data_IF_027514067409
#
_entry.id   IF_027514067409
#
_cell.length_a   1.000
_cell.length_b   1.000
_cell.length_c   1.000
_cell.angle_alpha   90.00
_cell.angle_beta   90.00
_cell.angle_gamma   90.00
#
_symmetry.space_group_name_H-M   'P 1'
#
loop_
_entity.id
_entity.type
_entity.pdbx_description
1 polymer ?
#
# COMPACT_ATOMS: atom_id res chain seq x y z
N UNK A 1 28.48 -14.26 1.06
CA UNK A 1 26.79 -13.70 1.19
C UNK A 1 25.83 -15.29 1.18
N UNK A 2 24.83 -15.48 1.51
CA UNK A 2 23.99 -16.29 1.31
C UNK A 2 23.32 -16.97 -0.12
N UNK A 3 23.74 -17.33 -1.18
CA UNK A 3 22.75 -17.63 -2.32
C UNK A 3 21.37 -17.23 -2.27
N UNK A 4 20.66 -16.49 -3.11
CA UNK A 4 19.38 -16.44 -3.04
C UNK A 4 18.77 -16.63 -4.77
N UNK A 5 18.47 -17.50 -4.84
CA UNK A 5 17.56 -17.65 -6.62
C UNK A 5 16.18 -17.46 -6.37
N UNK A 6 15.34 -17.48 -7.16
CA UNK A 6 14.39 -17.29 -7.35
C UNK A 6 13.95 -17.86 -8.62
N UNK A 7 12.40 -18.76 -8.66
CA UNK A 7 12.29 -19.05 -9.72
C UNK A 7 10.54 -18.51 -10.24
N UNK A 8 10.45 -17.90 -11.32
CA UNK A 8 9.07 -17.57 -11.65
C UNK A 8 8.49 -18.08 -12.62
N UNK A 9 7.23 -18.69 -12.78
CA UNK A 9 6.44 -19.48 -13.91
C UNK A 9 5.30 -18.98 -13.88
N UNK A 10 4.98 -18.69 -15.44
CA UNK A 10 3.10 -18.62 -15.44
C UNK A 10 3.20 -16.87 -15.13
N UNK A 11 4.24 -15.80 -15.63
CA UNK A 11 4.28 -14.68 -15.82
C UNK A 11 2.98 -14.23 -17.03
N UNK A 12 2.15 -13.62 -16.92
CA UNK A 12 1.25 -12.98 -18.36
C UNK A 12 1.34 -11.30 -17.41
N UNK A 13 1.37 -10.70 -18.77
CA UNK A 13 1.38 -9.46 -18.29
C UNK A 13 0.46 -9.07 -20.10
N UNK A 14 -0.92 -8.37 -19.18
CA UNK A 14 -1.80 -7.63 -20.13
C UNK A 14 -2.05 -6.18 -20.02
N UNK A 15 -1.95 -5.23 -21.27
CA UNK A 15 -2.46 -3.99 -21.17
C UNK A 15 -3.05 -3.88 -22.07
N UNK A 16 -4.13 -2.73 -21.90
CA UNK A 16 -5.01 -2.01 -22.98
C UNK A 16 -5.45 -0.47 -22.65
N UNK A 17 -4.34 0.19 -22.64
CA UNK A 17 -4.12 1.74 -22.56
C UNK A 17 -3.98 2.62 -23.72
N UNK A 18 -4.65 3.75 -23.36
CA UNK A 18 -4.92 5.02 -24.48
C UNK A 18 -3.99 5.92 -24.22
N UNK A 19 -3.93 7.04 -24.81
CA UNK A 19 -3.29 8.09 -24.45
C UNK A 19 -4.56 9.04 -24.15
N UNK A 20 -4.67 9.68 -22.90
CA UNK A 20 -5.87 10.76 -21.80
C UNK A 20 -5.00 12.18 -22.15
N UNK A 21 -6.07 12.70 -21.47
CA UNK A 21 -5.55 14.30 -21.14
C UNK A 21 -4.65 14.34 -20.60
N UNK A 22 -3.61 15.45 -20.65
CA UNK A 22 -2.59 15.75 -19.61
C UNK A 22 -1.67 14.41 -19.54
N UNK A 23 -1.45 13.80 -20.80
CA UNK A 23 -0.06 13.02 -20.91
C UNK A 23 -0.45 11.44 -20.16
N UNK A 24 -1.51 11.01 -19.50
CA UNK A 24 -1.70 10.10 -18.05
C UNK A 24 -2.20 9.23 -19.72
N UNK A 25 -1.55 8.13 -19.27
CA UNK A 25 -1.97 6.69 -19.98
C UNK A 25 -3.51 5.81 -19.24
N UNK A 26 -4.44 5.96 -19.99
CA UNK A 26 -5.82 5.50 -19.26
C UNK A 26 -6.09 4.03 -19.79
N UNK A 27 -6.26 3.41 -19.10
CA UNK A 27 -6.94 2.34 -19.34
C UNK A 27 -6.97 1.56 -18.43
N UNK A 28 -6.70 -0.28 -18.30
CA UNK A 28 -6.14 -1.28 -17.35
C UNK A 28 -4.91 -1.61 -17.95
N UNK A 29 -4.45 -2.38 -16.96
CA UNK A 29 -3.06 -2.96 -16.80
C UNK A 29 -3.05 -4.33 -15.72
N UNK A 30 -2.57 -5.37 -16.03
CA UNK A 30 -2.33 -6.48 -15.39
C UNK A 30 -1.02 -7.44 -15.57
N UNK A 31 -0.80 -7.75 -14.22
CA UNK A 31 0.64 -8.81 -14.24
C UNK A 31 0.28 -9.82 -13.32
N UNK A 32 0.27 -10.97 -13.88
CA UNK A 32 0.06 -12.07 -12.82
C UNK A 32 1.03 -13.61 -13.27
N UNK A 33 1.38 -14.00 -11.86
CA UNK A 33 2.49 -14.72 -12.00
C UNK A 33 1.64 -16.05 -11.40
N UNK A 34 1.82 -17.17 -11.80
CA UNK A 34 1.32 -18.71 -11.21
C UNK A 34 2.23 -18.68 -9.57
N UNK A 35 3.39 -18.96 -10.01
CA UNK A 35 4.15 -19.66 -8.96
C UNK A 35 5.56 -18.36 -9.00
N UNK A 36 6.01 -18.12 -7.77
CA UNK A 36 7.29 -17.23 -7.53
C UNK A 36 7.72 -18.73 -6.42
N UNK A 37 9.03 -18.92 -6.25
CA UNK A 37 9.81 -19.98 -5.73
C UNK A 37 11.23 -18.77 -5.49
N UNK A 38 11.11 -18.83 -3.69
CA UNK A 38 12.50 -18.00 -3.61
C UNK A 38 13.26 -19.48 -2.71
N UNK A 39 14.42 -19.63 -3.39
CA UNK A 39 15.48 -20.31 -2.27
C UNK A 39 16.32 -19.68 -1.75
N UNK A 40 16.82 -19.63 -0.66
CA UNK A 40 17.73 -19.37 0.56
C UNK A 40 18.28 -20.15 0.83
N UNK A 41 19.85 -20.62 0.65
CA UNK A 41 21.03 -21.59 0.85
C UNK A 41 20.02 -22.81 1.50
N UNK A 42 20.19 -23.23 2.27
CA UNK A 42 20.12 -24.57 3.27
C UNK A 42 18.32 -24.31 3.69
N UNK A 43 18.23 -23.12 3.61
CA UNK A 43 16.65 -22.93 4.39
C UNK A 43 15.68 -23.20 3.52
N UNK A 44 14.54 -23.75 4.52
CA UNK A 44 13.60 -24.25 3.29
C UNK A 44 12.55 -23.09 2.46
N UNK A 45 12.37 -23.57 0.93
CA UNK A 45 12.15 -22.87 0.15
C UNK A 45 10.19 -22.20 0.42
N UNK A 46 10.56 -20.50 -0.02
CA UNK A 46 9.38 -19.79 0.04
C UNK A 46 8.39 -19.84 -1.24
N UNK A 47 7.21 -20.48 -1.40
CA UNK A 47 6.46 -20.18 -2.52
C UNK A 47 5.38 -19.52 -2.39
N UNK A 48 5.00 -18.49 -3.02
CA UNK A 48 4.37 -17.92 -3.84
C UNK A 48 3.23 -18.41 -4.72
N UNK A 49 1.76 -18.32 -4.48
CA UNK A 49 0.81 -18.59 -5.54
C UNK A 49 -0.15 -17.73 -6.21
N UNK A 50 -0.35 -17.78 -7.42
CA UNK A 50 -1.45 -16.98 -7.80
C UNK A 50 -1.22 -15.38 -7.47
N UNK A 51 0.41 -14.90 -7.27
CA UNK A 51 0.61 -13.28 -7.62
C UNK A 51 0.06 -12.27 -8.84
N UNK A 52 -1.34 -11.13 -8.54
CA UNK A 52 -1.75 -10.39 -9.15
C UNK A 52 -1.44 -9.47 -8.61
N UNK A 53 -1.22 -8.74 -9.66
CA UNK A 53 -1.08 -6.96 -9.39
C UNK A 53 -2.34 -6.57 -11.09
N UNK A 54 -2.95 -5.52 -10.63
CA UNK A 54 -3.94 -4.59 -11.69
C UNK A 54 -3.83 -3.63 -11.47
N UNK A 55 -4.10 -2.51 -11.99
CA UNK A 55 -4.37 -0.89 -12.60
C UNK A 55 -5.34 -0.60 -13.53
N UNK A 56 -6.13 0.40 -13.14
CA UNK A 56 -6.79 1.09 -14.35
C UNK A 56 -6.62 2.66 -14.17
N UNK A 57 -6.83 3.36 -14.83
CA UNK A 57 -7.02 5.17 -14.19
C UNK A 57 -7.76 5.34 -15.81
N UNK A 58 -8.71 6.17 -15.21
CA UNK A 58 -10.19 6.57 -15.83
C UNK A 58 -9.62 7.80 -15.51
N UNK A 59 -10.68 8.88 -17.33
CA UNK A 59 -10.73 10.07 -17.37
C UNK A 59 -12.40 10.42 -17.20
N UNK A 60 -12.56 11.37 -16.31
CA UNK A 60 -14.01 11.62 -16.91
C UNK A 60 -14.56 13.37 -16.33
N UNK A 61 -14.60 14.16 -17.49
CA UNK A 61 -14.80 15.95 -17.40
C UNK A 61 -13.79 16.09 -16.57
N UNK A 62 -12.16 15.79 -17.17
CA UNK A 62 -11.19 16.30 -16.72
C UNK A 62 -10.78 15.97 -15.31
N UNK A 63 -11.49 14.90 -14.23
CA UNK A 63 -10.98 14.41 -13.25
C UNK A 63 -10.83 13.11 -13.62
N UNK A 64 -9.54 12.60 -12.87
CA UNK A 64 -8.78 10.86 -12.71
C UNK A 64 -9.45 10.47 -11.79
N UNK A 65 -9.85 9.16 -12.19
CA UNK A 65 -10.16 8.31 -10.77
C UNK A 65 -9.59 6.89 -11.38
N UNK A 66 -8.87 5.87 -10.37
CA UNK A 66 -8.27 4.97 -10.55
C UNK A 66 -8.34 4.04 -9.55
N UNK A 67 -7.70 2.37 -9.58
CA UNK A 67 -7.61 1.59 -8.79
C UNK A 67 -6.73 1.20 -9.06
N UNK A 68 -5.98 -0.12 -7.98
CA UNK A 68 -4.68 -0.47 -8.28
C UNK A 68 -5.00 -1.19 -7.02
N UNK A 69 -4.83 -2.95 -7.33
CA UNK A 69 -4.69 -4.01 -6.32
C UNK A 69 -3.75 -5.34 -6.76
N UNK A 70 -3.24 -5.88 -5.55
CA UNK A 70 -2.24 -6.70 -5.41
C UNK A 70 -2.63 -7.70 -4.54
N UNK A 71 -2.92 -9.06 -5.20
CA UNK A 71 -3.34 -10.29 -4.37
C UNK A 71 -2.14 -11.49 -4.65
N UNK A 72 -1.77 -11.93 -3.39
CA UNK A 72 -0.95 -13.20 -3.40
C UNK A 72 -1.82 -14.39 -2.47
N UNK A 73 -2.23 -15.18 -3.49
CA UNK A 73 -3.34 -16.33 -3.23
C UNK A 73 -2.80 -17.49 -1.99
N UNK A 74 -1.69 -17.38 -1.98
CA UNK A 74 -1.31 -17.97 -1.36
C UNK A 74 0.53 -17.85 -0.89
N UNK A 75 1.16 -17.75 0.61
CA UNK A 75 1.93 -17.82 0.30
C UNK A 75 2.54 -19.10 1.34
N UNK A 76 3.56 -20.01 0.65
CA UNK A 76 3.76 -21.56 1.91
C UNK A 76 5.23 -21.30 2.00
N UNK A 77 5.26 -21.89 3.09
CA UNK A 77 6.90 -21.86 3.76
C UNK A 77 7.04 -23.82 4.03
N UNK A 78 8.09 -24.29 3.71
CA UNK A 78 8.77 -25.53 4.12
C UNK A 78 7.09 -26.64 4.20
N UNK A 79 6.43 -26.21 2.26
CA UNK A 79 5.87 -27.11 1.32
C UNK A 79 4.22 -26.98 2.80
N UNK A 80 3.94 -25.71 3.68
CA UNK A 80 3.29 -25.55 4.67
C UNK A 80 2.40 -24.31 4.14
N UNK A 81 0.82 -24.77 3.94
CA UNK A 81 0.30 -22.81 3.83
C UNK A 81 0.49 -21.92 4.92
N UNK A 82 0.88 -20.80 4.74
CA UNK A 82 1.06 -19.57 5.69
C UNK A 82 -0.06 -18.90 5.71
N UNK A 83 0.15 -18.32 4.47
CA UNK A 83 -1.27 -16.94 4.54
C UNK A 83 -1.50 -16.22 3.29
N UNK A 84 -2.12 -16.04 2.70
CA UNK A 84 -2.74 -15.10 1.53
C UNK A 84 -2.67 -13.91 2.00
N UNK A 85 -2.75 -12.51 0.98
CA UNK A 85 -2.79 -10.89 1.14
C UNK A 85 -3.86 -10.84 -0.30
N UNK A 86 -4.93 -9.56 0.10
CA UNK A 86 -5.40 -8.95 -0.42
C UNK A 86 -4.65 -7.45 -0.15
N UNK A 87 -4.81 -6.75 -1.78
CA UNK A 87 -4.96 -5.16 -1.41
C UNK A 87 -5.47 -4.29 -2.35
N UNK A 88 -6.54 -3.64 -1.96
CA UNK A 88 -7.26 -2.57 -3.14
C UNK A 88 -7.01 -1.41 -2.31
N UNK A 89 -6.69 -0.18 -3.49
CA UNK A 89 -6.50 1.05 -3.34
C UNK A 89 -7.73 1.69 -4.37
N UNK A 90 -8.37 2.70 -4.18
CA UNK A 90 -9.00 3.66 -4.99
C UNK A 90 -8.86 4.95 -4.82
N UNK A 91 -8.99 5.44 -6.26
CA UNK A 91 -8.62 7.34 -6.20
C UNK A 91 -9.67 8.01 -7.00
N UNK A 92 -10.42 8.93 -6.49
CA UNK A 92 -11.41 9.45 -7.16
C UNK A 92 -11.26 11.05 -7.55
N UNK A 93 -11.71 11.73 -8.23
CA UNK A 93 -12.18 13.24 -8.24
C UNK A 93 -10.57 13.85 -8.25
N UNK A 94 -9.72 13.68 -9.32
CA UNK A 94 -8.59 13.62 -8.93
C UNK A 94 -8.22 15.20 -10.14
N UNK A 95 -7.89 16.22 -10.07
CA UNK A 95 -8.12 17.18 -11.23
C UNK A 95 -6.79 16.77 -12.28
N UNK A 96 -6.61 16.84 -13.79
CA UNK A 96 -5.94 15.78 -13.97
C UNK A 96 -4.64 16.98 -14.25
N UNK A 97 -5.40 18.20 -15.08
CA UNK A 97 -4.34 19.01 -14.73
C UNK A 97 -3.77 19.96 -13.89
N UNK A 98 -4.00 19.44 -12.70
CA UNK A 98 -3.32 20.05 -11.32
C UNK A 98 -2.26 18.86 -11.19
N UNK A 99 -3.28 17.48 -11.19
CA UNK A 99 -2.02 15.92 -11.02
C UNK A 99 -0.94 16.49 -12.16
N UNK A 100 -0.84 16.50 -13.31
CA UNK A 100 0.09 16.77 -14.14
C UNK A 100 0.99 17.55 -13.52
N UNK A 101 0.95 19.01 -13.21
CA UNK A 101 1.62 20.10 -12.93
C UNK A 101 1.91 19.92 -11.50
N UNK A 102 1.85 19.10 -11.06
CA UNK A 102 2.03 18.66 -9.23
C UNK A 102 3.33 17.50 -9.63
N UNK A 103 3.29 16.89 -10.37
CA UNK A 103 4.01 15.21 -10.66
C UNK A 103 5.03 16.11 -11.49
N UNK A 104 5.06 17.16 -12.48
CA UNK A 104 6.08 17.80 -13.18
C UNK A 104 6.88 18.25 -12.09
N UNK A 105 6.30 19.62 -11.17
CA UNK A 105 7.14 20.20 -10.28
C UNK A 105 7.95 19.18 -9.04
N UNK A 106 7.18 17.43 -9.04
CA UNK A 106 8.05 16.80 -8.56
C UNK A 106 9.31 15.97 -8.74
N UNK A 107 8.98 15.78 -10.07
CA UNK A 107 10.30 15.18 -10.76
C UNK A 107 11.07 15.95 -10.94
N UNK A 108 11.08 17.44 -11.19
CA UNK A 108 11.69 18.47 -11.42
C UNK A 108 12.96 19.03 -10.25
N UNK A 109 11.73 18.67 -8.78
CA UNK A 109 12.16 19.52 -7.81
C UNK A 109 12.57 18.48 -6.44
N UNK A 110 11.49 17.85 -6.69
CA UNK A 110 12.06 16.70 -5.14
C UNK A 110 12.69 15.49 -5.75
N UNK A 111 12.48 14.51 -6.88
CA UNK A 111 12.81 13.57 -7.32
C UNK A 111 14.19 13.84 -7.07
N UNK A 112 15.00 14.46 -7.67
CA UNK A 112 16.58 14.62 -7.63
C UNK A 112 17.24 14.62 -6.65
N UNK A 113 16.50 15.12 -5.43
CA UNK A 113 17.08 15.07 -3.84
C UNK A 113 16.99 14.07 -3.15
N UNK A 114 16.12 13.11 -3.82
CA UNK A 114 15.43 12.20 -3.36
C UNK A 114 16.72 10.94 -3.30
N UNK A 115 17.21 10.75 -5.00
CA UNK A 115 17.82 10.30 -5.55
C UNK A 115 19.20 10.60 -4.90
N UNK A 116 19.39 11.58 -4.92
CA UNK A 116 21.12 11.79 -4.15
C UNK A 116 21.27 11.38 -2.70
N UNK A 117 20.22 11.83 -1.62
CA UNK A 117 19.97 10.95 -0.64
C UNK A 117 20.00 9.62 -0.57
N UNK A 118 19.50 9.03 -1.50
CA UNK A 118 19.57 7.48 -1.72
C UNK A 118 20.80 6.81 -2.11
N UNK A 119 21.71 7.93 -2.43
CA UNK A 119 23.11 7.35 -3.13
C UNK A 119 23.87 7.68 -2.05
N UNK A 120 23.28 8.10 -0.55
CA UNK A 120 24.65 8.73 0.04
C UNK A 120 25.54 10.40 -0.62
N UNK A 121 24.74 11.13 -1.54
CA UNK A 121 25.46 12.50 -1.83
C UNK A 121 24.63 13.42 -1.26
N UNK A 122 25.53 14.21 -1.29
CA UNK A 122 25.20 15.79 -1.32
C UNK A 122 23.62 16.23 -1.64
N UNK A 123 22.75 15.94 -0.96
CA UNK A 123 21.26 16.49 -1.82
C UNK A 123 21.03 17.59 -2.12
N UNK A 124 20.99 18.19 -2.87
CA UNK A 124 20.49 19.90 -2.95
C UNK A 124 19.30 20.02 -2.52
N UNK A 125 19.29 21.48 -1.64
CA UNK A 125 17.71 21.90 -1.32
C UNK A 125 16.77 21.86 -1.98
N UNK A 126 15.60 21.49 -1.63
CA UNK A 126 14.20 22.38 -2.34
C UNK A 126 13.73 23.45 -2.34
N UNK A 127 14.14 24.21 -3.53
CA UNK A 127 13.95 25.32 -3.38
C UNK A 127 13.17 25.94 -4.55
N UNK A 128 12.00 26.43 -4.23
CA UNK A 128 11.03 26.83 -5.12
C UNK A 128 10.91 28.26 -5.61
N UNK A 129 10.72 28.99 -6.55
CA UNK A 129 10.83 30.34 -7.02
C UNK A 129 9.57 30.89 -6.85
N UNK A 130 9.27 31.83 -6.57
CA UNK A 130 7.97 32.86 -6.27
C UNK A 130 6.95 32.24 -7.33
N UNK A 131 7.37 32.02 -8.08
CA UNK A 131 5.95 32.05 -9.68
C UNK A 131 5.53 30.03 -8.78
N UNK A 132 7.04 29.43 -9.11
CA UNK A 132 6.57 27.50 -8.55
C UNK A 132 5.51 27.60 -7.11
N UNK A 133 5.88 28.87 -6.25
CA UNK A 133 5.09 28.34 -4.40
C UNK A 133 3.68 28.74 -5.58
N UNK A 134 3.46 29.81 -5.93
CA UNK A 134 2.21 30.80 -7.01
C UNK A 134 1.59 29.73 -7.76
N UNK A 135 2.50 28.67 -8.60
CA UNK A 135 1.66 28.02 -9.42
C UNK A 135 1.00 26.63 -8.63
N UNK A 136 2.01 26.14 -7.55
CA UNK A 136 1.39 24.82 -6.42
C UNK A 136 0.91 25.38 -6.13
N UNK A 137 0.37 26.87 -5.17
CA UNK A 137 -0.30 27.03 -4.88
C UNK A 137 -2.22 26.78 -5.36
N UNK A 138 -2.00 27.30 -6.61
CA UNK A 138 -2.98 27.35 -7.49
C UNK A 138 -3.60 25.82 -8.17
N UNK A 139 -2.46 24.59 -8.01
CA UNK A 139 -2.66 23.68 -8.54
C UNK A 139 -3.29 22.98 -7.07
N UNK A 140 -2.62 22.65 -5.95
CA UNK A 140 -3.03 22.68 -5.10
C UNK A 140 -4.88 22.91 -4.48
N UNK A 141 -4.99 24.30 -4.88
CA UNK A 141 -6.54 24.48 -4.45
C UNK A 141 -7.44 24.23 -5.65
N UNK A 142 -7.05 24.05 -7.14
CA UNK A 142 -7.52 23.21 -7.81
C UNK A 142 -8.18 21.81 -8.06
N UNK A 143 -6.64 21.35 -7.20
CA UNK A 143 -7.07 20.03 -6.91
C UNK A 143 -7.91 19.36 -5.82
N UNK A 144 -8.26 19.95 -4.57
CA UNK A 144 -8.65 20.19 -3.60
C UNK A 144 -10.47 20.98 -3.66
N UNK A 145 -10.88 21.57 -4.63
CA UNK A 145 -11.72 21.60 -5.10
C UNK A 145 -12.64 20.87 -5.90
N UNK A 146 -11.87 20.06 -6.49
CA UNK A 146 -12.51 18.68 -7.25
C UNK A 146 -12.52 17.68 -5.86
N UNK A 147 -12.83 17.98 -4.70
CA UNK A 147 -12.88 16.91 -3.40
C UNK A 147 -12.28 15.71 -3.72
N UNK A 148 -11.06 15.49 -3.90
CA UNK A 148 -10.62 14.08 -4.36
C UNK A 148 -10.72 13.34 -2.98
N UNK A 149 -11.07 11.66 -3.81
CA UNK A 149 -10.80 11.10 -2.04
C UNK A 149 -10.12 9.76 -2.25
N UNK A 150 -9.21 9.20 -1.79
CA UNK A 150 -8.24 8.11 -1.54
C UNK A 150 -9.19 7.01 -0.82
N UNK A 151 -8.84 5.54 -0.67
CA UNK A 151 -9.10 4.54 -0.23
C UNK A 151 -8.26 3.60 -0.49
N UNK A 152 -7.84 2.78 0.59
CA UNK A 152 -7.51 1.15 0.64
C UNK A 152 -8.81 0.73 0.86
N UNK A 153 -9.70 -0.23 -0.27
CA UNK A 153 -11.01 -0.42 0.37
C UNK A 153 -10.44 -1.72 1.53
N UNK A 154 -9.54 -2.38 0.95
CA UNK A 154 -9.17 -3.57 1.49
C UNK A 154 -7.48 -4.00 1.34
N UNK A 155 -7.12 -4.29 2.68
CA UNK A 155 -6.25 -4.81 2.65
C UNK A 155 -6.08 -6.28 3.79
N UNK A 156 -5.92 -7.45 3.67
CA UNK A 156 -5.92 -8.26 4.56
C UNK A 156 -5.74 -9.30 4.27
N UNK A 157 -4.95 -9.98 4.97
CA UNK A 157 -4.01 -11.27 5.54
C UNK A 157 -4.66 -11.97 5.86
N UNK A 158 -5.03 -13.44 4.79
CA UNK A 158 -6.02 -14.59 4.82
C UNK A 158 -5.38 -16.02 5.46
N UNK A 159 -5.36 -16.32 6.41
CA UNK A 159 -4.73 -17.88 7.28
C UNK A 159 -6.08 -18.73 6.86
N UNK A 160 -5.18 -19.85 6.81
CA UNK A 160 -6.57 -21.62 7.26
C UNK A 160 -7.87 -20.55 8.30
N UNK A 161 -7.57 -20.51 9.36
CA UNK A 161 -8.43 -19.90 10.47
C UNK A 161 -9.14 -19.11 10.33
N UNK A 162 -8.97 -17.81 9.68
CA UNK A 162 -9.38 -16.52 10.08
C UNK A 162 -8.51 -15.38 9.02
N UNK A 163 -9.26 -14.12 9.05
CA UNK A 163 -8.84 -13.01 8.58
C UNK A 163 -8.26 -11.89 9.43
N UNK A 164 -7.73 -11.01 9.18
CA UNK A 164 -6.73 -9.72 9.65
C UNK A 164 -7.30 -8.73 8.32
N UNK A 165 -8.18 -7.64 8.16
CA UNK A 165 -7.91 -6.72 7.29
C UNK A 165 -8.31 -5.76 7.66
N UNK A 166 -8.02 -4.61 7.33
CA UNK A 166 -7.81 -2.65 7.39
C UNK A 166 -8.47 -2.24 6.25
N UNK A 167 -9.40 -1.19 6.28
CA UNK A 167 -9.80 -0.41 5.31
C UNK A 167 -9.63 1.14 5.79
N UNK A 168 -9.26 2.00 5.21
CA UNK A 168 -8.93 3.12 5.03
C UNK A 168 -9.70 3.99 4.05
N UNK A 169 -10.47 4.99 4.54
CA UNK A 169 -10.83 5.89 3.63
C UNK A 169 -10.93 7.53 4.05
N UNK A 170 -10.46 8.63 3.14
CA UNK A 170 -10.09 9.79 3.13
C UNK A 170 -10.49 10.36 2.18
N UNK A 171 -11.33 11.11 2.64
CA UNK A 171 -12.18 12.45 1.81
C UNK A 171 -10.99 13.90 1.75
N UNK A 172 -11.02 14.41 1.19
CA UNK A 172 -10.19 16.00 1.12
C UNK A 172 -11.13 16.54 0.61
N UNK A 173 -10.69 18.16 1.19
CA UNK A 173 -11.16 19.49 0.94
C UNK A 173 -10.57 20.71 0.55
N UNK A 174 -10.70 21.79 0.50
CA UNK A 174 -10.14 22.58 0.22
C UNK A 174 -9.90 23.64 1.45
N UNK A 175 -8.59 24.03 1.64
CA UNK A 175 -9.22 24.91 2.68
C UNK A 175 -9.30 26.40 2.92
N UNK A 176 -10.01 26.81 4.38
CA UNK A 176 -10.36 28.60 3.94
C UNK A 176 -9.28 28.92 3.21
N UNK A 177 -7.74 28.90 3.97
CA UNK A 177 -6.00 28.87 3.33
C UNK A 177 -5.38 28.41 3.76
N UNK A 178 -4.04 28.27 2.71
CA UNK A 178 -3.14 27.40 3.28
C UNK A 178 -2.00 28.35 3.68
N UNK A 179 -2.21 29.44 4.44
CA UNK A 179 -1.32 30.17 5.08
C UNK A 179 -1.53 29.53 6.83
N UNK A 180 -2.57 28.81 6.55
CA UNK A 180 -3.08 28.50 8.30
C UNK A 180 -1.83 27.43 8.58
N UNK A 181 -1.40 28.20 10.09
CA UNK A 181 -0.31 26.65 10.96
C UNK A 181 -1.00 24.90 10.53
N UNK A 182 0.15 24.13 10.69
CA UNK A 182 0.11 23.36 9.84
C UNK A 182 -1.19 21.84 10.48
N UNK A 183 -0.99 22.42 11.65
CA UNK A 183 -1.93 21.84 12.70
C UNK A 183 -3.66 22.16 11.98
N UNK A 184 -3.62 23.35 11.31
CA UNK A 184 -5.24 23.62 11.66
C UNK A 184 -5.19 23.07 10.11
N UNK A 185 -4.41 23.84 9.01
CA UNK A 185 -4.26 22.91 7.81
C UNK A 185 -4.66 21.73 7.13
N UNK A 186 -3.88 20.83 7.77
CA UNK A 186 -4.20 19.58 8.12
C UNK A 186 -5.63 19.24 8.11
N UNK A 187 -6.32 19.65 9.37
CA UNK A 187 -7.96 19.59 9.81
C UNK A 187 -8.74 19.57 8.76
N UNK A 188 -8.57 21.14 8.41
CA UNK A 188 -9.16 21.25 7.25
C UNK A 188 -9.24 20.99 5.96
N UNK A 189 -7.87 20.73 5.48
CA UNK A 189 -8.49 19.60 4.16
C UNK A 189 -8.62 17.96 4.22
N UNK A 190 -8.70 17.61 5.86
CA UNK A 190 -9.77 16.34 5.72
C UNK A 190 -10.40 16.94 5.83
N UNK A 191 -11.62 16.40 5.34
CA UNK A 191 -12.83 16.61 5.24
C UNK A 191 -13.88 15.41 6.19
N UNK A 192 -13.47 14.11 5.82
CA UNK A 192 -13.42 12.68 6.13
C UNK A 192 -12.42 12.07 6.32
N UNK A 193 -12.65 10.74 7.36
CA UNK A 193 -11.47 10.22 8.08
C UNK A 193 -12.00 9.06 8.44
N UNK A 194 -12.26 7.75 7.72
CA UNK A 194 -13.17 6.23 8.43
C UNK A 194 -11.54 5.36 8.24
N UNK A 195 -11.51 4.47 9.49
CA UNK A 195 -10.94 3.75 9.61
C UNK A 195 -11.30 2.22 9.74
N UNK A 196 -11.13 1.39 9.21
CA UNK A 196 -11.69 -0.09 10.25
C UNK A 196 -10.61 -0.93 10.05
N UNK A 197 -10.49 -1.57 11.30
CA UNK A 197 -9.57 -2.72 11.54
C UNK A 197 -10.52 -3.90 12.46
N UNK A 198 -10.19 -5.27 11.94
CA UNK A 198 -10.79 -6.11 12.06
C UNK A 198 -9.18 -7.41 12.14
N UNK A 199 -9.69 -8.24 13.16
CA UNK A 199 -8.62 -9.36 13.35
C UNK A 199 -9.27 -10.75 14.23
N UNK A 200 -9.10 -11.47 13.16
CA UNK A 200 -9.46 -12.81 14.33
C UNK A 200 -8.38 -13.38 14.67
N UNK A 201 -8.75 -13.68 16.25
CA UNK A 201 -7.75 -14.22 16.70
C UNK A 201 -6.81 -15.33 16.36
N UNK A 202 -8.05 -16.33 15.03
CA UNK A 202 -6.86 -17.23 14.98
C UNK A 202 -5.57 -16.87 13.99
N UNK A 203 -5.78 -15.81 13.17
CA UNK A 203 -4.96 -15.10 12.47
C UNK A 203 -3.56 -15.29 13.77
N UNK A 204 -4.13 -14.48 14.55
CA UNK A 204 -2.37 -13.79 15.50
C UNK A 204 -1.69 -15.00 16.37
N UNK A 205 -2.43 -16.25 16.05
CA UNK A 205 -1.97 -17.21 16.59
C UNK A 205 -0.88 -18.37 15.42
N UNK A 206 -1.63 -18.09 14.13
CA UNK A 206 -1.07 -18.16 13.03
C UNK A 206 0.30 -18.00 12.98
N UNK A 207 0.34 -16.27 12.82
CA UNK A 207 1.47 -15.55 12.82
C UNK A 207 2.57 -15.58 13.91
N UNK A 208 2.06 -16.37 14.68
CA UNK A 208 3.44 -16.42 15.46
C UNK A 208 3.34 -18.04 15.01
N UNK A 209 2.97 -18.54 14.63
CA UNK A 209 3.49 -20.04 14.09
C UNK A 209 4.70 -20.07 12.88
N UNK A 210 3.99 -19.35 12.45
CA UNK A 210 4.70 -19.14 11.34
C UNK A 210 6.06 -18.26 11.46
N UNK A 211 5.80 -17.41 12.61
CA UNK A 211 7.59 -16.93 12.74
C UNK A 211 8.40 -17.76 13.45
N UNK A 212 8.05 -18.73 14.17
CA UNK A 212 8.43 -19.87 14.93
C UNK A 212 9.11 -20.66 13.65
N UNK A 213 8.27 -21.23 12.53
CA UNK A 213 8.64 -22.15 11.40
C UNK A 213 10.00 -21.48 11.37
N UNK A 214 9.68 -19.86 10.20
CA UNK A 214 10.65 -19.36 9.84
C UNK A 214 11.78 -19.13 10.95
N UNK A 215 12.11 -19.30 12.12
CA UNK A 215 12.85 -19.31 13.22
C UNK A 215 13.37 -20.63 13.65
N UNK A 216 13.21 -21.87 13.18
CA UNK A 216 13.26 -22.88 12.93
C UNK A 216 13.45 -23.99 14.24
N UNK A 217 11.87 -23.26 14.97
CA UNK A 217 11.52 -24.04 16.09
C UNK A 217 10.77 -25.09 15.36
N UNK A 218 11.05 -26.59 15.63
CA UNK A 218 10.62 -27.48 15.65
C UNK A 218 9.73 -28.34 16.80
N UNK A 219 9.93 -27.91 17.95
CA UNK A 219 9.19 -28.22 19.27
C UNK A 219 7.50 -27.75 19.25
N UNK A 220 6.66 -28.22 18.43
CA UNK A 220 5.64 -28.38 18.48
C UNK A 220 4.50 -27.52 19.55
N UNK A 221 4.96 -28.17 20.63
CA UNK A 221 4.06 -28.01 21.96
C UNK A 221 4.95 -26.58 22.66
N UNK A 222 6.01 -26.44 22.18
CA UNK A 222 6.17 -24.87 22.68
C UNK A 222 5.90 -23.94 22.22
N UNK A 223 5.84 -24.23 20.22
CA UNK A 223 5.02 -23.46 19.44
C UNK A 223 3.57 -23.31 19.92
N UNK A 224 2.82 -23.99 20.52
CA UNK A 224 1.94 -23.90 20.22
C UNK A 224 1.11 -23.27 21.82
N UNK A 225 1.93 -23.56 22.82
CA UNK A 225 1.81 -23.03 24.33
C UNK A 225 2.40 -21.50 23.67
N UNK A 226 2.87 -20.68 23.58
CA UNK A 226 3.71 -19.60 23.01
C UNK A 226 2.31 -18.71 21.91
N UNK A 227 2.16 -19.59 20.56
CA UNK A 227 0.85 -18.83 20.31
C UNK A 227 -0.31 -18.72 21.01
N UNK A 228 -0.66 -19.67 21.98
CA UNK A 228 -1.71 -19.41 23.12
C UNK A 228 -1.39 -17.65 23.81
N UNK A 229 -0.44 -17.95 24.33
CA UNK A 229 0.01 -17.20 25.57
C UNK A 229 0.23 -15.75 25.01
N UNK A 230 0.55 -15.34 23.37
CA UNK A 230 0.51 -13.87 22.73
C UNK A 230 -0.85 -13.87 22.00
N UNK A 231 -1.52 -15.02 22.00
CA UNK A 231 -2.93 -14.08 21.31
C UNK A 231 -4.01 -14.34 22.31
N UNK A 232 -4.12 -14.57 23.19
CA UNK A 232 -4.26 -14.21 24.94
C UNK A 232 -3.86 -12.82 24.74
N UNK A 233 -2.31 -12.18 25.20
CA UNK A 233 -2.05 -11.02 25.56
C UNK A 233 -2.39 -9.97 24.28
N UNK A 234 -2.20 -10.51 23.06
CA UNK A 234 -2.69 -9.65 22.51
C UNK A 234 -3.92 -8.84 22.15
N UNK A 235 -5.03 -9.83 22.30
CA UNK A 235 -6.12 -9.17 22.49
C UNK A 235 -6.72 -8.74 23.46
N UNK A 236 -6.13 -9.26 24.67
CA UNK A 236 -6.09 -8.37 25.98
C UNK A 236 -5.67 -7.04 25.75
N UNK A 237 -4.76 -6.57 25.02
CA UNK A 237 -4.27 -5.68 25.18
C UNK A 237 -5.15 -4.25 24.18
N UNK A 238 -5.54 -5.22 22.99
CA UNK A 238 -6.53 -4.34 21.90
C UNK A 238 -7.70 -4.31 22.19
N UNK A 239 -8.55 -5.27 23.10
CA UNK A 239 -9.77 -4.72 23.99
C UNK A 239 -9.45 -3.39 25.24
N UNK A 240 -8.21 -3.38 25.88
CA UNK A 240 -7.98 -2.73 26.84
C UNK A 240 -7.78 -1.22 26.51
N UNK A 241 -7.22 -1.19 25.33
CA UNK A 241 -7.00 0.18 24.56
C UNK A 241 -8.39 0.72 23.63
N UNK A 242 -9.55 0.07 23.90
CA UNK A 242 -10.37 0.10 23.07
C UNK A 242 -10.30 -0.04 21.41
N UNK A 243 -9.58 -0.53 21.00
CA UNK A 243 -9.29 -0.81 19.81
C UNK A 243 -9.69 -1.95 18.77
N UNK A 244 -10.58 -2.94 19.76
CA UNK A 244 -11.43 -3.94 19.42
C UNK A 244 -12.47 -3.87 20.36
N UNK A 245 -14.13 -3.72 19.89
CA UNK A 245 -15.13 -4.02 20.52
C UNK A 245 -15.47 -5.30 20.32
#
# INVERSE_FOLDING_TARGET
GTPITAELRGLTVASDQHLGSGDFYLGDSSLMLATLQLNMGDKPAVLAKNVSQFGSLDEAGGLLGGRFGYDVGMVSYDGKDVAGMHMLWTAKNFDASAVQSLIELYRDKVAPVQHAQAANEEAPQVALTAAEEQRLKTDLEKLLSAKPQIALEKYSINTSNGEASLSLHVDLSKPASFELPQPELAKQMIAQLDAKLSIDKAVIGDGIRAQAQFDGQTDAKTIEDQAAMLTEMGSGMALGTGLLT
#
